data_IF_037201204591
#
_entry.id   IF_037201204591
#
_cell.length_a   1.000
_cell.length_b   1.000
_cell.length_c   1.000
_cell.angle_alpha   90.00
_cell.angle_beta   90.00
_cell.angle_gamma   90.00
#
_symmetry.space_group_name_H-M   'P 1'
#
loop_
_entity.id
_entity.type
_entity.pdbx_description
1 polymer ?
#
# COMPACT_ATOMS: atom_id res chain seq x y z
N UNK A 1 2.88 20.01 -4.05
CA UNK A 1 2.46 19.23 -2.79
C UNK A 1 4.14 18.81 -2.37
N UNK A 2 4.51 17.85 -2.89
CA UNK A 2 5.77 17.43 -2.04
C UNK A 2 7.47 18.23 -2.61
N UNK A 3 7.20 18.89 -3.08
CA UNK A 3 8.25 20.17 -3.38
C UNK A 3 8.34 21.53 -2.92
N UNK A 4 6.58 21.58 -2.48
CA UNK A 4 6.34 22.65 -1.22
C UNK A 4 6.75 22.45 -0.04
N UNK A 5 7.29 20.95 0.01
CA UNK A 5 7.70 20.69 2.04
C UNK A 5 6.27 19.95 2.42
N UNK A 6 5.53 19.47 1.53
CA UNK A 6 4.31 19.28 2.64
C UNK A 6 4.30 17.68 2.19
N UNK A 7 3.79 16.92 3.59
CA UNK A 7 3.48 15.41 3.47
C UNK A 7 2.71 15.40 2.28
N UNK A 8 3.21 13.43 1.58
CA UNK A 8 1.95 12.97 0.61
C UNK A 8 1.74 11.50 0.80
N UNK A 9 0.46 11.28 0.51
CA UNK A 9 0.17 9.80 0.47
C UNK A 9 0.28 9.32 -0.91
N UNK A 10 0.77 8.22 -1.23
CA UNK A 10 0.17 7.90 -2.44
C UNK A 10 -0.65 6.41 -2.35
N UNK A 11 -1.28 6.41 -2.98
CA UNK A 11 -2.47 5.43 -2.45
C UNK A 11 -2.77 4.47 -3.96
N UNK A 12 -1.81 3.86 -4.09
CA UNK A 12 -1.81 2.49 -5.04
C UNK A 12 -1.70 0.93 -5.08
N UNK A 13 -1.47 0.02 -5.55
CA UNK A 13 -1.01 -1.33 -5.41
C UNK A 13 0.08 -1.42 -5.41
N UNK A 14 0.97 -0.50 -5.89
CA UNK A 14 2.72 -0.31 -6.28
C UNK A 14 3.09 -1.72 -6.29
N UNK A 15 2.33 -2.55 -6.93
CA UNK A 15 3.06 -4.17 -7.27
C UNK A 15 4.17 -4.03 -8.01
N UNK A 16 4.76 -3.10 -8.55
CA UNK A 16 5.95 -3.37 -8.99
C UNK A 16 7.46 -2.60 -8.85
N UNK A 17 8.27 -3.02 -8.53
CA UNK A 17 9.90 -2.73 -8.06
C UNK A 17 9.96 -1.49 -8.46
N UNK A 18 9.92 -1.01 -9.66
CA UNK A 18 10.42 -0.40 -10.31
C UNK A 18 9.70 0.90 -9.99
N UNK A 19 8.35 0.97 -9.83
CA UNK A 19 7.50 2.27 -9.81
C UNK A 19 7.82 2.93 -8.51
N UNK A 20 7.61 1.75 -7.16
CA UNK A 20 8.46 1.71 -5.81
C UNK A 20 9.38 2.59 -5.88
N UNK A 21 10.62 2.29 -6.29
CA UNK A 21 12.44 2.68 -7.04
C UNK A 21 12.07 3.97 -7.60
N UNK A 22 11.09 4.73 -8.36
CA UNK A 22 10.92 5.75 -9.19
C UNK A 22 10.29 6.97 -7.64
N UNK A 23 9.42 6.22 -6.26
CA UNK A 23 8.52 7.02 -6.22
C UNK A 23 10.05 7.21 -5.32
N UNK A 24 11.19 6.52 -3.94
CA UNK A 24 12.12 6.64 -3.55
C UNK A 24 13.08 7.31 -3.82
N UNK A 25 13.20 7.34 -5.43
CA UNK A 25 14.38 8.52 -6.31
C UNK A 25 13.42 9.81 -6.05
N UNK A 26 12.21 10.22 -6.03
CA UNK A 26 11.83 10.98 -6.35
C UNK A 26 11.94 12.33 -4.48
N UNK A 27 11.73 11.18 -3.71
CA UNK A 27 11.39 11.51 -2.76
C UNK A 27 13.12 12.02 -2.02
N UNK A 28 13.98 11.29 -2.46
CA UNK A 28 15.36 11.47 -2.29
C UNK A 28 16.34 12.73 -3.16
N UNK A 29 15.85 12.74 -4.59
CA UNK A 29 15.89 13.94 -4.78
C UNK A 29 15.39 15.19 -4.27
N UNK A 30 14.49 15.30 -3.61
CA UNK A 30 13.52 16.35 -2.94
C UNK A 30 13.78 16.58 -1.13
N UNK A 31 14.84 15.65 -0.90
CA UNK A 31 15.23 15.81 0.54
C UNK A 31 14.22 15.32 1.55
N UNK A 32 12.93 14.02 0.97
CA UNK A 32 12.18 13.93 1.53
C UNK A 32 12.58 12.24 2.51
N UNK A 33 11.66 12.22 3.63
CA UNK A 33 11.72 10.71 3.90
C UNK A 33 10.55 10.18 3.31
N UNK A 34 10.74 9.09 3.25
CA UNK A 34 10.11 8.05 2.35
C UNK A 34 9.61 6.79 3.13
N UNK A 35 8.30 6.17 3.57
CA UNK A 35 8.21 4.91 3.52
C UNK A 35 7.15 4.08 2.64
N UNK A 36 7.27 2.62 2.83
CA UNK A 36 6.30 2.09 2.24
C UNK A 36 5.43 1.29 3.38
N UNK A 37 4.28 1.27 3.63
CA UNK A 37 2.92 1.13 4.22
C UNK A 37 2.38 -0.18 3.22
N UNK A 38 2.96 -1.64 3.56
CA UNK A 38 2.39 -2.95 3.16
C UNK A 38 1.44 -3.56 3.46
N UNK A 39 0.24 -3.24 2.94
CA UNK A 39 -0.99 -3.63 3.70
C UNK A 39 -1.55 -5.07 3.41
N UNK A 40 -1.31 -5.93 4.23
CA UNK A 40 -1.38 -7.61 4.18
C UNK A 40 -3.13 -7.80 4.89
N UNK A 41 -3.50 -9.05 4.06
CA UNK A 41 -4.52 -9.52 4.70
C UNK A 41 -4.58 -10.98 3.89
N UNK A 42 -5.36 -12.20 4.41
CA UNK A 42 -5.33 -13.28 4.46
C UNK A 42 -6.28 -12.96 3.18
N UNK A 43 -6.82 -14.16 2.02
CA UNK A 43 -7.15 -14.14 1.21
C UNK A 43 -8.73 -14.75 1.21
N UNK A 44 -9.07 -15.11 2.08
CA UNK A 44 -10.49 -14.93 2.58
C UNK A 44 -11.42 -14.21 2.82
N UNK A 45 -10.60 -12.88 3.70
CA UNK A 45 -11.26 -12.07 4.07
C UNK A 45 -10.97 -11.12 2.69
N UNK A 46 -9.85 -11.19 2.11
CA UNK A 46 -9.80 -10.32 0.41
C UNK A 46 -11.16 -10.61 -0.16
N UNK A 47 -10.99 -12.10 -0.49
CA UNK A 47 -12.76 -12.46 -1.17
C UNK A 47 -13.97 -12.30 -1.02
N UNK A 48 -13.93 -12.25 0.64
CA UNK A 48 -15.30 -11.82 1.04
C UNK A 48 -15.26 -10.13 1.01
N UNK A 49 -14.07 -9.42 1.27
CA UNK A 49 -14.20 -8.16 1.06
C UNK A 49 -14.94 -6.91 -0.56
N UNK A 50 -14.56 -8.09 -1.24
CA UNK A 50 -14.79 -8.12 -2.65
C UNK A 50 -15.73 -8.38 -3.02
N UNK A 51 -16.44 -9.61 -3.22
CA UNK A 51 -17.72 -9.45 -3.01
C UNK A 51 -18.36 -8.53 -2.10
N UNK A 52 -18.00 -8.15 -1.19
CA UNK A 52 -19.26 -7.24 -0.21
C UNK A 52 -19.07 -5.77 -1.23
N UNK A 53 -18.14 -5.63 -1.88
CA UNK A 53 -17.90 -4.18 -2.10
C UNK A 53 -18.68 -4.46 -3.75
N UNK A 54 -18.92 -5.48 -4.45
CA UNK A 54 -19.67 -5.57 -5.48
C UNK A 54 -21.38 -5.98 -5.74
N UNK A 55 -21.59 -6.44 -4.28
CA UNK A 55 -22.84 -6.13 -4.02
C UNK A 55 -23.38 -4.70 -3.13
N UNK A 56 -22.53 -3.38 -3.57
CA UNK A 56 -22.88 -2.07 -3.30
C UNK A 56 -22.43 -1.49 -4.49
N UNK A 57 -23.18 -0.09 -4.72
CA UNK A 57 -23.12 0.84 -5.56
C UNK A 57 -21.71 1.15 -5.84
N UNK A 58 -20.38 0.94 -6.61
CA UNK A 58 -19.05 1.30 -6.40
C UNK A 58 -18.69 1.46 -7.62
N UNK A 59 -17.95 2.44 -7.74
CA UNK A 59 -16.95 3.04 -8.52
C UNK A 59 -15.29 1.58 -9.09
N UNK A 60 -15.25 0.53 -7.84
CA UNK A 60 -14.16 -0.06 -7.47
C UNK A 60 -14.04 -1.33 -8.48
N UNK A 61 -13.98 -1.56 -9.44
CA UNK A 61 -13.17 -2.16 -10.05
C UNK A 61 -12.82 -3.58 -9.74
N UNK A 62 -12.26 -3.86 -8.20
CA UNK A 62 -12.23 -4.55 -7.55
C UNK A 62 -12.83 -5.97 -7.26
N UNK A 63 -12.61 -7.06 -8.70
CA UNK A 63 -13.10 -8.05 -8.52
C UNK A 63 -12.05 -9.17 -8.33
N UNK A 64 -12.50 -10.35 -7.98
CA UNK A 64 -11.90 -11.64 -7.32
C UNK A 64 -10.64 -11.76 -8.33
N UNK A 65 -11.46 -11.66 -10.37
CA UNK A 65 -10.57 -12.25 -11.05
C UNK A 65 -8.94 -10.77 -11.20
N UNK A 66 -9.39 -9.97 -10.99
CA UNK A 66 -8.58 -8.67 -10.84
C UNK A 66 -7.51 -9.06 -10.16
N UNK A 67 -7.85 -9.23 -8.79
CA UNK A 67 -7.24 -9.80 -7.69
C UNK A 67 -5.87 -10.67 -7.74
N UNK A 68 -6.20 -11.39 -8.45
CA UNK A 68 -6.02 -13.09 -8.52
C UNK A 68 -4.48 -12.92 -9.83
N UNK A 69 -4.83 -11.83 -10.83
CA UNK A 69 -3.96 -10.98 -11.06
C UNK A 69 -2.79 -10.64 -10.71
N UNK A 70 -3.08 -9.64 -10.31
CA UNK A 70 -2.52 -8.82 -9.51
C UNK A 70 -1.67 -9.60 -8.26
N UNK A 71 -2.02 -10.41 -7.75
CA UNK A 71 -1.20 -11.24 -6.54
C UNK A 71 0.03 -11.83 -7.28
N UNK A 72 -0.47 -12.51 -8.81
CA UNK A 72 0.44 -13.17 -9.18
C UNK A 72 2.13 -12.10 -9.98
N UNK A 73 1.34 -11.17 -10.29
CA UNK A 73 2.59 -10.35 -10.89
C UNK A 73 3.33 -9.69 -9.80
N UNK A 74 2.56 -9.46 -8.46
CA UNK A 74 3.08 -8.75 -6.96
C UNK A 74 4.55 -8.84 -7.33
N UNK A 75 5.31 -7.69 -7.18
CA UNK A 75 6.86 -8.18 -6.56
C UNK A 75 6.94 -7.84 -5.27
N UNK A 76 7.43 -8.71 -4.62
CA UNK A 76 8.10 -8.85 -3.08
C UNK A 76 8.96 -7.81 -2.81
N UNK A 77 8.40 -6.61 -1.85
CA UNK A 77 9.15 -5.59 -1.47
C UNK A 77 10.78 -6.10 -1.03
N UNK A 78 11.39 -5.76 -1.32
CA UNK A 78 13.07 -5.89 -1.24
C UNK A 78 14.03 -5.24 -1.31
N UNK A 79 13.48 -4.19 -2.07
CA UNK A 79 14.49 -2.97 -2.23
C UNK A 79 14.66 -2.12 -1.20
N UNK A 80 13.84 -2.00 -0.32
CA UNK A 80 14.07 -0.79 0.77
C UNK A 80 14.38 -1.52 2.24
N UNK A 81 14.92 -0.28 3.07
CA UNK A 81 15.86 -0.80 4.29
C UNK A 81 14.15 -1.28 4.84
N UNK A 82 14.64 -1.85 6.53
CA UNK A 82 14.28 -2.28 7.30
C UNK A 82 13.13 -0.88 7.87
N UNK A 83 14.07 0.26 8.01
CA UNK A 83 12.90 1.07 8.29
C UNK A 83 12.16 2.28 7.23
N UNK A 84 12.37 1.85 5.88
CA UNK A 84 11.38 2.09 4.92
C UNK A 84 10.37 1.43 4.46
N UNK A 85 10.32 0.06 5.08
CA UNK A 85 8.89 -0.97 4.56
C UNK A 85 8.36 -1.12 6.23
N UNK A 86 7.22 -1.21 5.80
CA UNK A 86 6.69 -1.15 7.23
C UNK A 86 5.20 -2.43 6.87
N UNK A 87 4.99 -3.53 7.25
CA UNK A 87 3.96 -4.50 7.13
C UNK A 87 2.91 -4.24 7.57
N UNK A 88 1.76 -4.14 7.47
CA UNK A 88 0.12 -3.72 8.04
C UNK A 88 -0.66 -4.60 8.12
N UNK A 89 -0.89 -5.52 9.06
CA UNK A 89 -1.87 -6.36 9.16
C UNK A 89 -3.20 -5.87 9.01
N UNK A 90 -4.01 -5.56 8.05
CA UNK A 90 -5.44 -4.91 7.92
C UNK A 90 -6.70 -5.49 8.21
N UNK A 91 -6.90 -6.58 9.18
CA UNK A 91 -7.54 -7.46 9.69
C UNK A 91 -8.00 -6.64 11.24
N UNK A 92 -6.81 -5.70 11.71
CA UNK A 92 -6.62 -5.26 12.58
C UNK A 92 -7.80 -3.98 12.84
N UNK A 93 -8.43 -3.70 13.87
CA UNK A 93 -9.21 -2.13 14.01
C UNK A 93 -8.27 -1.26 13.58
N UNK A 94 -8.70 -0.19 13.36
CA UNK A 94 -8.30 0.96 12.31
C UNK A 94 -7.40 2.00 12.88
N UNK A 95 -8.07 2.02 14.56
CA UNK A 95 -7.22 2.85 15.98
C UNK A 95 -5.95 2.07 15.81
N UNK A 96 -5.62 0.70 15.96
CA UNK A 96 -4.51 -0.02 16.03
C UNK A 96 -3.44 0.05 14.84
N UNK A 97 -3.73 0.22 13.37
CA UNK A 97 -3.19 0.40 12.51
C UNK A 97 -2.53 2.06 12.54
N UNK A 98 -3.39 3.14 12.91
CA UNK A 98 -3.15 3.88 12.79
C UNK A 98 -2.05 4.42 14.27
N UNK A 99 -2.23 3.65 15.04
CA UNK A 99 -1.37 4.12 16.27
C UNK A 99 0.29 3.34 15.50
N UNK A 100 0.06 2.65 14.74
CA UNK A 100 1.54 1.59 14.36
C UNK A 100 2.27 2.40 13.56
N UNK A 101 1.43 3.22 12.81
CA UNK A 101 1.79 3.97 11.45
C UNK A 101 2.27 5.30 12.22
N UNK A 102 1.65 6.10 12.54
CA UNK A 102 2.44 7.00 13.75
C UNK A 102 3.44 7.26 14.73
N UNK A 103 3.81 6.02 14.86
CA UNK A 103 5.03 5.37 15.58
C UNK A 103 6.44 5.36 14.30
N UNK A 104 5.93 5.38 13.30
CA UNK A 104 7.23 5.77 12.53
C UNK A 104 7.22 6.74 11.36
N UNK A 105 6.20 7.75 11.61
CA UNK A 105 6.49 9.16 10.83
C UNK A 105 7.26 9.72 12.42
#
# INVERSE_FOLDING_TARGET
>A
FLSQGQSVILDASFGRKEDRLQALKLAEALGANFIVLECVLDEETIKKRLEQRLARETTSDGRWEIYEIQKQIFESITELLPRQHFILDTSQPIDKIVEIVWSKL
#
